data_IF_370989692485
#
_entry.id   IF_370989692485
#
_cell.length_a   1.000
_cell.length_b   1.000
_cell.length_c   1.000
_cell.angle_alpha   90.00
_cell.angle_beta   90.00
_cell.angle_gamma   90.00
#
_symmetry.space_group_name_H-M   'P 1'
#
loop_
_entity.id
_entity.type
_entity.pdbx_description
1 polymer ?
#
# COMPACT_ATOMS: atom_id res chain seq x y z
N UNK A 1 9.05 -17.75 1.03
CA UNK A 1 9.53 -17.27 2.30
C UNK A 1 9.15 -16.04 2.34
N UNK A 2 9.15 -14.87 1.30
CA UNK A 2 8.94 -13.27 1.33
C UNK A 2 7.51 -13.12 1.08
N UNK A 3 6.17 -14.22 0.55
CA UNK A 3 5.12 -14.00 0.91
C UNK A 3 4.79 -14.08 2.24
N UNK A 4 5.04 -15.11 2.93
CA UNK A 4 5.17 -15.31 4.38
C UNK A 4 5.07 -13.84 5.03
N UNK A 5 5.87 -13.47 4.85
CA UNK A 5 6.52 -11.48 5.39
C UNK A 5 5.15 -11.05 5.03
N UNK A 6 5.69 -10.60 3.89
CA UNK A 6 4.48 -10.13 3.33
C UNK A 6 2.71 -10.14 3.70
N UNK A 7 2.60 -11.77 4.30
CA UNK A 7 1.27 -11.76 4.54
C UNK A 7 1.20 -11.17 5.86
N UNK A 8 1.97 -11.41 6.87
CA UNK A 8 2.70 -11.04 8.32
C UNK A 8 2.46 -9.46 8.69
N UNK A 9 2.84 -8.61 7.60
CA UNK A 9 3.37 -7.33 7.30
C UNK A 9 1.82 -6.82 7.05
N UNK A 10 1.25 -7.06 5.88
CA UNK A 10 -0.14 -6.88 5.72
C UNK A 10 -1.27 -6.71 6.74
N UNK A 11 -1.25 -7.86 7.49
CA UNK A 11 -2.23 -8.16 8.70
C UNK A 11 -1.95 -7.44 9.93
N UNK A 12 -0.09 -7.32 9.63
CA UNK A 12 -0.29 -6.15 11.11
C UNK A 12 -0.87 -5.06 11.04
N UNK A 13 -0.35 -4.17 9.55
CA UNK A 13 -0.35 -3.00 9.26
C UNK A 13 -2.10 -3.04 9.00
N UNK A 14 -2.83 -4.22 8.59
CA UNK A 14 -4.42 -3.96 8.44
C UNK A 14 -5.05 -4.02 9.83
N UNK A 15 -4.38 -4.41 10.83
CA UNK A 15 -5.21 -4.03 12.85
C UNK A 15 -4.49 -3.03 13.06
N UNK A 16 -3.39 -2.50 12.52
CA UNK A 16 -3.40 -1.20 12.74
C UNK A 16 -3.82 -0.16 12.72
N UNK A 17 -3.67 -0.18 11.26
CA UNK A 17 -5.40 0.94 10.30
C UNK A 17 -6.29 1.04 10.74
N UNK A 18 -7.11 0.11 11.61
CA UNK A 18 -7.99 -0.28 11.92
C UNK A 18 -8.02 0.27 13.64
N UNK A 19 -7.39 -0.40 14.40
CA UNK A 19 -7.22 0.34 15.39
C UNK A 19 -7.17 1.43 15.49
N UNK A 20 -6.26 2.05 14.66
CA UNK A 20 -5.75 3.68 14.41
C UNK A 20 -7.07 4.38 14.40
N UNK A 21 -7.75 4.13 13.28
CA UNK A 21 -8.77 4.81 12.50
C UNK A 21 -9.92 5.20 13.23
N UNK A 22 -10.43 3.58 14.30
CA UNK A 22 -11.46 3.50 15.02
C UNK A 22 -11.37 4.85 16.27
N UNK A 23 -9.82 4.83 16.53
CA UNK A 23 -9.40 5.44 17.92
C UNK A 23 -9.42 7.22 17.40
N UNK A 24 -8.87 7.42 16.10
CA UNK A 24 -9.28 8.97 15.16
C UNK A 24 -10.69 8.89 15.59
N UNK A 25 -11.94 8.07 14.36
CA UNK A 25 -13.41 8.20 14.62
C UNK A 25 -13.54 8.79 16.22
N UNK A 26 -13.33 7.85 17.47
CA UNK A 26 -13.79 8.53 18.41
C UNK A 26 -13.23 9.29 19.00
N UNK A 27 -12.59 10.36 18.67
CA UNK A 27 -11.75 11.02 19.18
C UNK A 27 -12.75 12.30 18.20
N UNK A 28 -12.95 12.39 16.93
CA UNK A 28 -13.50 13.01 16.25
C UNK A 28 -15.17 12.94 16.41
N UNK A 29 -16.10 11.87 16.50
CA UNK A 29 -17.19 11.62 16.87
C UNK A 29 -17.53 13.09 17.83
N UNK A 30 -17.48 12.86 18.74
CA UNK A 30 -18.15 13.93 19.54
C UNK A 30 -17.92 15.58 18.72
N UNK A 31 -16.62 15.92 18.53
CA UNK A 31 -16.76 17.07 17.92
C UNK A 31 -17.10 17.35 16.92
N UNK A 32 -17.26 16.47 15.99
CA UNK A 32 -17.76 16.50 14.48
C UNK A 32 -19.25 16.83 14.86
N UNK A 33 -20.00 15.51 15.67
CA UNK A 33 -21.87 16.27 16.29
C UNK A 33 -21.59 17.76 16.09
N UNK A 34 -21.09 18.43 17.16
CA UNK A 34 -21.10 19.47 17.79
C UNK A 34 -20.43 20.61 16.66
N UNK A 35 -19.61 20.65 15.87
CA UNK A 35 -19.42 21.27 15.03
C UNK A 35 -20.60 21.49 14.06
N UNK A 36 -21.20 20.04 13.05
CA UNK A 36 -22.42 20.27 12.67
C UNK A 36 -23.60 20.74 12.68
N UNK A 37 -23.68 20.60 14.45
CA UNK A 37 -25.24 21.31 15.18
C UNK A 37 -24.76 22.72 14.91
N UNK A 38 -23.78 23.14 15.30
CA UNK A 38 -23.61 24.90 15.14
C UNK A 38 -23.65 25.18 13.70
N UNK A 39 -22.61 24.81 12.51
CA UNK A 39 -23.26 24.90 11.35
C UNK A 39 -24.13 24.76 10.81
N UNK A 40 -25.28 24.18 10.97
CA UNK A 40 -26.50 24.08 10.94
C UNK A 40 -27.50 24.97 11.48
N UNK A 41 -27.24 25.68 12.89
CA UNK A 41 -27.44 27.00 13.35
C UNK A 41 -27.06 28.45 12.80
N UNK A 42 -25.92 28.01 12.59
CA UNK A 42 -25.31 29.43 11.89
C UNK A 42 -25.82 29.79 10.94
N UNK A 43 -25.63 28.28 9.93
CA UNK A 43 -26.43 28.54 8.48
C UNK A 43 -28.13 29.03 8.17
N UNK A 44 -28.78 28.18 9.09
CA UNK A 44 -30.27 28.73 9.29
C UNK A 44 -30.32 30.08 9.92
N UNK A 45 -29.45 30.53 11.06
CA UNK A 45 -29.86 32.09 11.42
C UNK A 45 -29.50 32.82 10.22
N UNK A 46 -28.62 33.06 9.72
CA UNK A 46 -28.43 33.49 7.86
C UNK A 46 -29.36 33.45 7.14
N UNK A 47 -30.54 32.65 7.20
CA UNK A 47 -31.58 32.41 5.96
C UNK A 47 -32.36 33.15 7.01
N UNK A 48 -32.79 33.32 8.07
CA UNK A 48 -33.64 33.78 8.70
C UNK A 48 -33.38 35.35 8.26
N UNK A 49 -31.92 35.97 8.67
CA UNK A 49 -31.82 37.62 8.25
C UNK A 49 -31.82 37.84 6.97
N UNK A 50 -31.85 36.94 6.03
CA UNK A 50 -32.13 37.27 4.84
C UNK A 50 -30.85 37.66 3.61
N UNK A 51 -29.42 37.53 4.74
CA UNK A 51 -28.21 37.89 3.82
C UNK A 51 -27.95 36.82 2.67
N UNK A 52 -29.02 35.60 2.79
CA UNK A 52 -28.49 34.42 1.91
C UNK A 52 -29.49 34.45 0.72
N UNK A 53 -29.11 34.67 -0.11
CA UNK A 53 -29.87 34.74 -1.52
C UNK A 53 -29.53 33.22 -2.43
N UNK A 54 -29.02 32.37 -1.64
CA UNK A 54 -29.28 31.13 -1.91
C UNK A 54 -30.66 30.29 -1.95
N UNK A 55 -31.15 29.75 -2.61
CA UNK A 55 -31.96 28.81 -2.74
C UNK A 55 -32.25 27.68 -1.54
N UNK A 56 -33.34 28.25 -0.76
CA UNK A 56 -33.08 26.85 0.13
C UNK A 56 -33.02 25.66 0.06
N UNK A 57 -32.96 25.18 -1.49
CA UNK A 57 -33.09 23.77 -1.64
C UNK A 57 -31.58 23.52 -1.93
N UNK A 58 -30.20 24.39 -2.36
CA UNK A 58 -28.81 24.29 -2.57
C UNK A 58 -28.62 24.09 -0.55
N UNK A 59 -28.86 24.60 0.03
CA UNK A 59 -28.78 25.13 1.41
C UNK A 59 -29.10 23.70 2.19
N UNK A 60 -30.10 23.03 2.17
CA UNK A 60 -30.41 21.42 2.12
C UNK A 60 -29.86 20.58 1.68
N UNK A 61 -29.18 20.44 0.33
CA UNK A 61 -28.43 19.67 -0.53
C UNK A 61 -26.87 19.76 -0.12
N UNK A 62 -26.56 21.15 0.49
CA UNK A 62 -25.26 20.92 1.27
C UNK A 62 -25.08 20.69 2.85
N UNK A 63 -26.27 20.65 3.64
CA UNK A 63 -26.35 19.72 4.76
C UNK A 63 -26.34 18.84 4.34
N UNK A 64 -27.26 17.90 3.60
CA UNK A 64 -27.94 16.55 3.34
C UNK A 64 -25.95 15.93 2.94
N UNK A 65 -25.18 16.55 2.24
CA UNK A 65 -24.16 16.07 1.87
C UNK A 65 -22.99 15.91 3.23
N UNK A 66 -23.23 16.81 3.73
CA UNK A 66 -22.33 16.77 4.66
C UNK A 66 -22.40 15.74 6.05
N UNK A 67 -24.28 15.64 6.00
CA UNK A 67 -24.41 14.43 6.88
C UNK A 67 -24.51 13.13 6.27
N UNK A 68 -24.39 13.04 5.04
CA UNK A 68 -23.80 11.96 4.70
C UNK A 68 -22.40 11.09 4.82
N UNK A 69 -21.52 12.36 4.42
CA UNK A 69 -20.10 12.16 4.44
C UNK A 69 -20.25 11.70 6.02
N UNK A 70 -20.26 12.21 7.04
CA UNK A 70 -20.46 12.52 8.24
C UNK A 70 -20.95 10.52 8.56
N UNK A 71 -21.82 10.50 8.74
CA UNK A 71 -22.43 9.03 8.35
C UNK A 71 -21.13 8.28 8.07
N UNK A 72 -21.01 8.40 6.35
CA UNK A 72 -20.02 7.04 6.17
C UNK A 72 -18.54 6.87 7.20
N UNK A 73 -17.88 8.74 7.17
CA UNK A 73 -16.70 8.15 7.96
C UNK A 73 -16.55 8.09 9.44
N UNK A 74 -17.72 8.82 10.39
CA UNK A 74 -17.38 8.28 11.35
C UNK A 74 -17.93 6.94 11.71
N UNK A 75 -17.98 6.22 10.59
CA UNK A 75 -18.44 4.99 11.00
C UNK A 75 -17.19 4.10 10.52
N UNK A 76 -16.46 3.17 11.83
CA UNK A 76 -15.17 2.33 11.32
C UNK A 76 -15.15 1.57 10.47
N UNK A 77 -16.57 0.79 9.97
CA UNK A 77 -16.59 -0.11 9.14
C UNK A 77 -16.61 0.53 7.95
N UNK A 78 -17.79 1.57 7.82
CA UNK A 78 -17.87 1.74 6.21
C UNK A 78 -16.59 2.88 5.88
N UNK A 79 -16.37 3.59 6.43
CA UNK A 79 -14.67 4.08 6.22
C UNK A 79 -13.78 3.06 5.69
N UNK A 80 -13.66 1.77 6.15
CA UNK A 80 -12.71 0.46 5.84
C UNK A 80 -13.39 0.28 3.87
N UNK A 81 -14.85 -0.05 3.87
CA UNK A 81 -15.27 -0.48 3.00
C UNK A 81 -15.19 0.59 1.81
N UNK A 82 -15.46 1.43 2.20
CA UNK A 82 -15.34 2.75 0.76
C UNK A 82 -13.79 2.97 0.51
N UNK A 83 -13.23 3.01 1.22
CA UNK A 83 -11.79 4.29 1.92
C UNK A 83 -10.42 3.14 1.62
N UNK A 84 -10.66 2.08 2.36
CA UNK A 84 -9.20 1.37 2.26
C UNK A 84 -9.64 0.04 1.09
N UNK A 85 -10.63 -0.51 1.66
CA UNK A 85 -10.40 -1.12 -0.02
C UNK A 85 -10.88 -0.62 -1.28
N UNK A 86 -11.65 0.37 -1.66
CA UNK A 86 -11.17 1.53 -2.63
C UNK A 86 -9.96 1.71 -3.31
N UNK A 87 -8.72 1.94 -1.99
CA UNK A 87 -7.79 2.21 -2.57
C UNK A 87 -6.79 0.88 -2.96
N UNK A 88 -7.36 0.08 -2.12
CA UNK A 88 -6.55 -1.69 -2.56
C UNK A 88 -6.69 -1.71 -3.49
N UNK A 89 -8.17 -1.65 -3.89
CA UNK A 89 -8.81 -2.47 -4.90
C UNK A 89 -7.87 -1.31 -6.19
N UNK A 90 -7.90 0.14 -6.11
CA UNK A 90 -7.00 0.66 -7.27
C UNK A 90 -5.63 0.14 -7.11
N UNK A 91 -5.21 -0.22 -5.82
CA UNK A 91 -3.24 -0.61 -6.15
C UNK A 91 -3.52 -1.87 -7.29
N UNK A 92 -4.73 -3.19 -6.29
CA UNK A 92 -4.41 -4.12 -7.50
C UNK A 92 -5.19 -3.92 -8.96
N UNK A 93 -5.85 -3.31 -8.95
CA UNK A 93 -6.21 -2.93 -10.56
C UNK A 93 -5.04 -2.87 -11.27
N UNK A 94 -4.01 -1.59 -11.04
CA UNK A 94 -3.04 -1.15 -11.40
C UNK A 94 -1.79 -2.36 -11.35
N UNK A 95 -1.68 -3.10 -9.95
CA UNK A 95 -0.43 -4.03 -10.19
C UNK A 95 -0.58 -5.51 -11.22
N UNK A 96 -2.18 -5.14 -11.58
CA UNK A 96 -2.40 -6.60 -12.35
C UNK A 96 -2.34 -5.70 -13.78
N UNK A 97 -2.52 -5.01 -14.20
CA UNK A 97 -2.55 -3.85 -15.11
C UNK A 97 -0.60 -4.46 -15.52
N UNK A 98 -0.01 -4.13 -14.92
CA UNK A 98 1.56 -4.07 -14.86
C UNK A 98 2.43 -5.34 -14.97
N UNK A 99 1.91 -6.24 -14.63
CA UNK A 99 2.57 -7.70 -14.85
C UNK A 99 1.50 -8.80 -14.03
N UNK A 100 0.41 -8.44 -14.01
CA UNK A 100 -0.12 -9.65 -13.06
C UNK A 100 -0.12 -10.22 -11.85
N UNK A 101 1.13 -9.27 -10.92
CA UNK A 101 1.54 -10.05 -9.67
C UNK A 101 1.01 -9.60 -9.03
N UNK A 102 -0.07 -10.61 -8.23
CA UNK A 102 -0.96 -9.77 -6.89
C UNK A 102 -0.69 -10.19 -5.66
N UNK A 103 0.84 -10.45 -5.26
CA UNK A 103 1.39 -10.44 -4.41
C UNK A 103 2.96 -10.16 -4.52
N UNK A 104 3.42 -9.39 -3.91
CA UNK A 104 4.84 -8.59 -4.12
C UNK A 104 5.84 -9.92 -3.62
N UNK A 105 5.54 -10.57 -2.10
CA UNK A 105 6.20 -11.97 -1.61
C UNK A 105 6.62 -12.94 -2.58
N UNK A 106 5.27 -13.38 -3.34
CA UNK A 106 5.44 -14.35 -4.54
C UNK A 106 6.47 -13.85 -5.76
N UNK A 107 6.50 -12.63 -6.14
CA UNK A 107 7.45 -12.04 -7.12
C UNK A 107 9.03 -12.18 -6.57
N UNK A 108 9.27 -11.42 -5.23
CA UNK A 108 10.67 -11.86 -4.90
C UNK A 108 11.03 -13.11 -4.56
N UNK A 109 9.65 -14.11 -4.23
CA UNK A 109 9.99 -15.70 -4.16
C UNK A 109 10.28 -16.05 -5.22
N UNK A 110 9.58 -15.85 -6.64
CA UNK A 110 10.12 -16.56 -7.97
C UNK A 110 11.23 -16.21 -8.97
N UNK A 111 11.75 -14.88 -7.94
CA UNK A 111 13.14 -14.01 -7.83
C UNK A 111 13.92 -14.92 -7.73
N UNK A 112 14.09 -15.43 -6.41
CA UNK A 112 14.70 -16.56 -5.68
C UNK A 112 15.40 -17.41 -6.35
N UNK A 113 14.41 -18.49 -7.24
CA UNK A 113 14.21 -19.73 -7.68
C UNK A 113 15.75 -19.74 -8.68
N UNK A 114 15.89 -19.24 -9.61
CA UNK A 114 16.59 -19.12 -10.20
C UNK A 114 18.19 -19.15 -9.61
N UNK A 115 18.21 -18.46 -8.85
CA UNK A 115 19.82 -18.23 -8.09
C UNK A 115 19.67 -19.32 -7.03
N UNK A 116 19.18 -19.75 -6.55
CA UNK A 116 19.06 -20.94 -5.68
C UNK A 116 18.98 -22.58 -6.48
N UNK A 117 18.60 -22.59 -7.59
CA UNK A 117 19.06 -23.65 -8.75
C UNK A 117 20.58 -23.18 -8.67
N UNK A 118 21.11 -21.93 -9.16
CA UNK A 118 22.40 -22.48 -9.93
C UNK A 118 23.28 -22.73 -8.29
N UNK A 119 22.93 -22.17 -7.27
CA UNK A 119 23.93 -22.32 -6.26
C UNK A 119 23.79 -23.92 -6.14
N UNK A 120 22.70 -24.56 -5.85
CA UNK A 120 22.72 -26.36 -5.74
C UNK A 120 23.46 -26.77 -7.03
N UNK A 121 23.13 -26.22 -8.06
CA UNK A 121 24.54 -26.87 -9.32
C UNK A 121 25.47 -26.71 -8.78
N UNK A 122 26.06 -25.75 -8.50
CA UNK A 122 27.69 -24.85 -8.71
C UNK A 122 28.00 -25.74 -7.51
N UNK A 123 27.30 -26.09 -6.17
CA UNK A 123 27.46 -26.83 -5.07
C UNK A 123 27.55 -28.45 -4.99
N UNK A 124 26.63 -29.05 -6.00
CA UNK A 124 26.94 -30.54 -6.36
C UNK A 124 28.25 -30.70 -7.13
N UNK A 125 28.46 -30.30 -8.24
CA UNK A 125 29.64 -30.46 -8.64
C UNK A 125 30.85 -30.09 -8.20
N UNK A 126 31.07 -28.66 -7.02
CA UNK A 126 32.00 -29.05 -6.27
C UNK A 126 32.29 -29.32 -5.75
N UNK A 127 31.23 -30.33 -4.91
CA UNK A 127 31.54 -31.64 -4.02
C UNK A 127 31.48 -33.30 -4.99
N UNK A 128 31.63 -33.13 -6.31
CA UNK A 128 31.17 -34.39 -7.49
C UNK A 128 32.54 -35.18 -7.74
N UNK A 129 33.64 -34.31 -7.84
CA UNK A 129 34.99 -34.50 -7.61
C UNK A 129 35.67 -35.38 -6.27
N UNK A 130 36.71 -36.03 -6.44
CA UNK A 130 37.76 -37.07 -5.46
C UNK A 130 38.40 -35.66 -4.93
N UNK A 131 38.55 -34.94 -5.47
CA UNK A 131 39.19 -33.05 -4.47
C UNK A 131 38.11 -32.39 -4.89
N UNK A 132 37.23 -31.42 -3.68
CA UNK A 132 36.48 -30.43 -3.41
C UNK A 132 37.40 -29.08 -4.87
N UNK A 133 36.44 -28.80 -5.60
CA UNK A 133 36.42 -27.71 -5.78
C UNK A 133 35.58 -26.41 -5.06
N UNK A 134 36.86 -25.62 -4.90
CA UNK A 134 36.80 -24.53 -3.87
C UNK A 134 35.88 -23.41 -4.30
N UNK A 135 36.56 -23.19 -5.82
CA UNK A 135 36.62 -22.04 -6.71
C UNK A 135 34.63 -21.87 -6.62
N UNK A 136 34.02 -23.18 -7.18
CA UNK A 136 32.76 -23.57 -7.61
C UNK A 136 31.95 -23.52 -5.68
N UNK A 137 32.95 -23.57 -4.60
CA UNK A 137 31.66 -23.24 -3.83
C UNK A 137 31.93 -21.91 -3.31
N UNK A 138 32.77 -21.10 -3.75
CA UNK A 138 33.07 -19.79 -3.48
C UNK A 138 31.75 -19.11 -4.31
N UNK A 139 31.66 -19.26 -5.98
CA UNK A 139 30.85 -18.82 -6.26
C UNK A 139 29.28 -19.29 -6.09
N UNK A 140 29.14 -19.99 -5.82
CA UNK A 140 27.74 -21.00 -5.00
C UNK A 140 27.23 -19.90 -3.79
N UNK A 141 28.76 -19.53 -2.99
CA UNK A 141 28.54 -19.18 -1.99
C UNK A 141 28.36 -17.67 -2.29
N UNK A 142 29.02 -16.85 -3.05
CA UNK A 142 28.26 -16.27 -3.99
C UNK A 142 26.94 -15.68 -4.33
N UNK A 143 26.31 -16.61 -4.93
CA UNK A 143 24.69 -16.63 -5.59
C UNK A 143 24.21 -16.61 -4.59
N UNK A 144 24.45 -17.29 -3.68
CA UNK A 144 23.74 -17.85 -2.56
C UNK A 144 23.39 -15.96 -1.37
N UNK A 145 24.26 -15.05 -1.75
CA UNK A 145 24.45 -14.04 -0.68
C UNK A 145 23.20 -13.02 -1.53
N UNK A 146 23.63 -13.55 -2.89
CA UNK A 146 23.28 -12.30 -3.70
C UNK A 146 22.08 -12.29 -4.00
N UNK A 147 21.23 -13.39 -3.55
CA UNK A 147 19.58 -13.69 -3.53
C UNK A 147 19.14 -13.01 -2.29
N UNK A 148 20.09 -13.07 -1.09
CA UNK A 148 19.35 -12.86 -0.13
C UNK A 148 19.15 -11.10 0.09
N UNK A 149 20.80 -10.58 -0.07
CA UNK A 149 20.46 -9.21 -0.13
C UNK A 149 19.34 -8.48 -1.15
N UNK A 150 19.18 -8.88 -2.27
CA UNK A 150 18.19 -8.48 -3.31
C UNK A 150 16.41 -9.10 -2.85
N UNK A 151 16.80 -9.85 -1.91
CA UNK A 151 15.14 -10.19 -1.33
C UNK A 151 15.34 -8.92 -0.21
N UNK A 152 16.39 -9.13 0.63
CA UNK A 152 15.96 -7.79 1.43
C UNK A 152 15.85 -6.73 0.95
N UNK A 153 16.52 -6.24 0.15
CA UNK A 153 16.31 -4.77 -0.52
C UNK A 153 14.37 -4.53 -0.92
N UNK A 154 14.21 -5.74 -1.55
CA UNK A 154 12.89 -5.62 -2.46
C UNK A 154 11.96 -5.73 -1.32
N UNK A 155 11.95 -6.24 -0.19
CA UNK A 155 11.08 -6.30 0.91
C UNK A 155 11.43 -4.79 1.55
N UNK A 156 12.78 -4.46 1.79
CA UNK A 156 12.77 -3.27 2.36
C UNK A 156 12.34 -2.10 1.80
N UNK A 157 11.93 -2.07 0.64
CA UNK A 157 11.30 -0.87 -0.06
C UNK A 157 9.81 -1.05 -0.29
N UNK A 158 9.29 -2.35 -0.26
CA UNK A 158 7.99 -2.50 -0.29
C UNK A 158 7.37 -2.46 0.90
N UNK A 159 7.65 -2.55 2.45
CA UNK A 159 7.56 -1.89 3.66
C UNK A 159 7.21 -0.95 3.67
N UNK A 160 8.53 0.01 3.06
CA UNK A 160 7.90 1.67 3.71
C UNK A 160 7.05 1.84 2.73
N UNK A 161 6.37 1.65 1.88
CA UNK A 161 5.93 2.07 0.45
C UNK A 161 4.32 1.66 1.38
N UNK A 162 4.19 0.45 1.86
CA UNK A 162 2.85 -0.28 2.32
C UNK A 162 2.62 -0.10 3.78
N UNK A 163 3.90 0.67 5.03
CA UNK A 163 3.87 1.38 6.17
C UNK A 163 3.55 2.72 5.63
N UNK A 164 3.84 3.52 4.73
CA UNK A 164 3.53 4.87 4.56
C UNK A 164 1.52 4.93 3.90
N UNK A 165 1.08 4.20 3.24
CA UNK A 165 -0.25 3.84 2.81
C UNK A 165 -0.65 3.92 4.12
N UNK A 166 -0.57 3.07 5.33
CA UNK A 166 -1.68 2.52 6.37
C UNK A 166 -1.23 3.53 7.16
N UNK A 167 -0.21 3.96 7.12
CA UNK A 167 -0.27 5.56 8.22
C UNK A 167 -1.29 6.41 7.59
N UNK A 168 -1.45 6.86 6.19
CA UNK A 168 -2.33 8.07 5.80
C UNK A 168 -3.57 7.25 5.81
N UNK A 169 -3.78 5.88 5.82
CA UNK A 169 -4.96 5.42 6.24
C UNK A 169 -5.66 5.56 7.46
N UNK A 170 -5.19 5.49 8.45
CA UNK A 170 -4.65 5.39 9.69
C UNK A 170 -5.37 6.92 10.44
N UNK A 171 -4.81 7.99 9.88
CA UNK A 171 -5.62 9.10 9.77
C UNK A 171 -6.52 9.84 9.08
N UNK A 172 -6.97 8.99 8.10
CA UNK A 172 -7.94 8.81 6.98
C UNK A 172 -9.32 9.53 7.83
N UNK A 173 -9.77 9.27 8.64
CA UNK A 173 -10.89 9.82 8.95
C UNK A 173 -10.97 11.39 9.58
N UNK A 174 -9.97 11.83 9.93
CA UNK A 174 -9.79 12.78 10.68
C UNK A 174 -9.62 14.33 9.30
N UNK A 175 -9.11 13.76 8.03
CA UNK A 175 -9.29 14.28 6.81
C UNK A 175 -10.22 14.42 6.33
N UNK A 176 -10.72 12.92 5.88
CA UNK A 176 -12.64 13.54 5.36
C UNK A 176 -13.72 14.29 6.24
N UNK A 177 -13.05 14.30 7.63
CA UNK A 177 -13.89 14.90 8.36
C UNK A 177 -13.76 16.80 7.94
N UNK A 178 -12.72 16.61 7.66
CA UNK A 178 -12.18 18.25 7.31
C UNK A 178 -13.27 19.07 5.75
N UNK A 179 -13.58 17.11 5.06
CA UNK A 179 -14.46 17.73 4.12
C UNK A 179 -15.85 18.06 4.12
N UNK A 180 -15.99 18.12 5.18
CA UNK A 180 -17.62 18.56 6.04
C UNK A 180 -17.67 20.18 5.41
N UNK A 181 -16.06 20.90 5.72
CA UNK A 181 -16.63 22.27 5.62
C UNK A 181 -15.60 22.84 4.50
N UNK A 182 -16.44 23.53 3.83
CA UNK A 182 -15.85 24.43 2.88
C UNK A 182 -14.00 24.80 2.95
N UNK A 183 -14.36 25.64 4.41
CA UNK A 183 -12.83 26.10 4.67
C UNK A 183 -11.83 24.92 4.87
N UNK A 184 -12.28 23.65 5.04
CA UNK A 184 -11.41 22.94 5.39
C UNK A 184 -10.77 22.00 4.57
N UNK A 185 -11.68 21.97 3.70
CA UNK A 185 -12.44 20.58 2.55
C UNK A 185 -10.96 20.70 1.60
N UNK A 186 -9.99 21.84 1.25
CA UNK A 186 -8.18 21.65 1.04
C UNK A 186 -8.07 20.39 1.63
N UNK A 187 -7.64 20.44 2.63
CA UNK A 187 -6.57 19.25 3.89
C UNK A 187 -7.23 17.93 3.32
N UNK A 188 -8.71 17.30 2.97
CA UNK A 188 -8.70 16.21 2.28
C UNK A 188 -8.50 16.05 1.21
N UNK A 189 -8.80 16.77 0.14
CA UNK A 189 -8.37 16.90 -1.16
C UNK A 189 -7.05 16.30 -1.27
N UNK A 190 -5.97 17.26 -0.48
CA UNK A 190 -4.38 17.03 -0.23
C UNK A 190 -4.16 15.88 0.34
N UNK A 191 -5.04 15.34 1.49
CA UNK A 191 -4.84 13.96 1.91
C UNK A 191 -5.29 12.58 0.75
N UNK A 192 -6.15 12.60 0.03
CA UNK A 192 -6.82 11.79 -0.88
C UNK A 192 -5.53 11.88 -1.79
N UNK A 193 -5.28 13.08 -2.74
CA UNK A 193 -3.93 13.29 -3.03
C UNK A 193 -2.84 12.49 -2.83
N UNK A 194 -2.40 12.39 -1.66
CA UNK A 194 -0.95 12.22 -0.75
C UNK A 194 -1.52 10.41 -0.85
N UNK A 195 -2.54 10.31 -0.57
CA UNK A 195 -2.98 8.77 -0.37
C UNK A 195 -2.81 8.35 -2.00
N UNK A 196 -3.61 8.67 -3.18
CA UNK A 196 -3.43 8.04 -4.39
C UNK A 196 -1.57 8.15 -4.50
N UNK A 197 -1.18 8.58 -4.67
CA UNK A 197 0.53 8.53 -4.73
C UNK A 197 1.09 7.87 -4.06
N UNK A 198 0.36 7.63 -2.55
CA UNK A 198 1.40 6.45 -2.10
C UNK A 198 0.73 5.37 -2.70
N UNK A 199 -0.36 5.10 -3.20
CA UNK A 199 -0.94 3.80 -4.10
C UNK A 199 -0.13 3.80 -5.59
N UNK A 200 0.09 4.68 -5.96
CA UNK A 200 0.93 4.78 -7.37
C UNK A 200 2.41 4.53 -7.14
N UNK A 201 2.95 4.81 -6.22
CA UNK A 201 4.21 4.31 -5.31
C UNK A 201 4.54 2.97 -4.85
N UNK A 202 3.46 2.31 -4.41
CA UNK A 202 2.99 0.82 -3.98
C UNK A 202 3.58 0.41 -5.24
N UNK A 203 2.52 0.38 -6.38
CA UNK A 203 2.31 0.24 -7.89
C UNK A 203 3.62 0.28 -8.51
N UNK A 204 4.25 1.26 -8.34
CA UNK A 204 5.12 1.15 -9.28
C UNK A 204 6.90 0.84 -8.90
N UNK A 205 6.63 0.94 -7.33
CA UNK A 205 7.68 -0.67 -6.64
C UNK A 205 7.41 -1.82 -7.03
N UNK A 206 6.06 -2.38 -7.11
CA UNK A 206 5.54 -3.20 -7.37
C UNK A 206 6.55 -3.77 -9.05
N UNK A 207 5.93 -2.91 -9.90
CA UNK A 207 6.44 -2.83 -11.49
C UNK A 207 7.84 -2.55 -11.25
N UNK A 208 8.85 -1.86 -10.42
CA UNK A 208 10.11 -2.00 -10.13
C UNK A 208 10.99 -3.21 -10.50
N UNK A 209 9.93 -4.07 -8.86
CA UNK A 209 10.97 -5.03 -8.52
C UNK A 209 10.45 -6.34 -9.51
N UNK A 210 9.70 -6.74 -9.68
CA UNK A 210 9.16 -7.15 -11.07
C UNK A 210 10.04 -7.16 -12.74
N UNK A 211 10.04 -6.27 -13.02
CA UNK A 211 10.70 -5.35 -13.95
C UNK A 211 12.65 -6.42 -13.32
N UNK A 212 13.10 -6.26 -11.87
CA UNK A 212 14.34 -6.49 -11.82
C UNK A 212 14.57 -7.76 -11.84
N UNK A 213 13.34 -8.51 -11.47
CA UNK A 213 13.23 -10.31 -11.31
C UNK A 213 13.43 -10.70 -12.78
N UNK A 214 12.50 -9.94 -13.68
CA UNK A 214 12.93 -10.42 -15.11
C UNK A 214 14.77 -10.47 -15.41
N UNK A 215 15.11 -9.52 -15.54
CA UNK A 215 16.49 -9.12 -15.81
C UNK A 215 17.15 -10.05 -15.17
N UNK A 216 17.28 -10.03 -13.94
CA UNK A 216 18.06 -11.17 -13.25
C UNK A 216 17.79 -12.65 -13.52
N UNK A 217 16.51 -13.33 -13.63
CA UNK A 217 16.24 -13.86 -13.89
C UNK A 217 17.22 -14.73 -15.22
N UNK A 218 17.34 -13.66 -16.10
CA UNK A 218 17.34 -14.02 -17.72
C UNK A 218 19.07 -14.12 -17.49
N UNK A 219 19.49 -12.85 -16.29
CA UNK A 219 21.16 -13.29 -16.64
C UNK A 219 21.63 -14.61 -16.50
N UNK A 220 20.64 -14.74 -15.17
CA UNK A 220 21.39 -16.56 -14.40
C UNK A 220 21.24 -17.52 -14.91
N UNK A 221 19.94 -17.70 -16.22
CA UNK A 221 19.22 -18.75 -17.00
C UNK A 221 20.35 -18.80 -17.99
N UNK A 222 20.97 -17.65 -18.63
CA UNK A 222 22.00 -17.35 -19.67
C UNK A 222 23.66 -18.05 -18.93
N UNK A 223 24.08 -17.63 -18.00
CA UNK A 223 25.12 -18.26 -17.18
C UNK A 223 24.89 -19.75 -16.93
N UNK A 224 23.64 -20.02 -16.65
CA UNK A 224 23.52 -21.87 -16.39
C UNK A 224 23.80 -22.58 -17.75
N UNK A 225 22.58 -22.20 -18.46
CA UNK A 225 22.94 -22.93 -19.93
C UNK A 225 24.08 -22.90 -20.32
N UNK A 226 25.24 -22.09 -20.19
CA UNK A 226 26.29 -21.86 -20.96
C UNK A 226 27.49 -22.77 -19.87
N UNK A 227 26.81 -22.79 -18.53
CA UNK A 227 27.80 -23.75 -17.81
C UNK A 227 27.04 -25.53 -18.30
N UNK A 228 25.66 -25.43 -18.82
CA UNK A 228 25.22 -26.95 -18.93
C UNK A 228 26.02 -27.59 -20.52
N UNK A 229 26.56 -26.43 -20.94
CA UNK A 229 26.99 -26.68 -22.55
C UNK A 229 28.92 -27.31 -22.23
N UNK A 230 29.18 -27.46 -21.09
CA UNK A 230 30.85 -27.68 -20.90
C UNK A 230 30.90 -28.93 -19.98
#
# INVERSE_FOLDING_TARGET
MATYIEQSVNNALDHYVVTSSDSVIGVFTPIAVTAVTLYVLWTGFQVMRGDVQEPVTTLVWRWFRVALITGLTLNGPQYRSLVKEGLDGIQEAFASAFGGVLSMGGTIDQMADPFTTLMETLFTEASSGLVPQFSLFIAGGICATASIVMAFVAMGLFLVAKVSLALLLAVGPAFIFCAMFPVTQRYAENWLSSSLVAVFTNVLIMAVITFLASLLRNACLHVLSAYSTT
#
